data_IF_758283998302
#
_entry.id   IF_758283998302
#
_cell.length_a   1.000
_cell.length_b   1.000
_cell.length_c   1.000
_cell.angle_alpha   90.00
_cell.angle_beta   90.00
_cell.angle_gamma   90.00
#
_symmetry.space_group_name_H-M   'P 1'
#
loop_
_entity.id
_entity.type
_entity.pdbx_description
1 polymer ?
#
# COMPACT_ATOMS: atom_id res chain seq x y z
N UNK A 1 -13.38 13.04 -6.05
CA UNK A 1 -14.34 12.12 -5.51
C UNK A 1 -15.06 12.17 -4.15
N UNK A 2 -15.27 13.16 -3.98
CA UNK A 2 -16.64 14.04 -3.22
C UNK A 2 -18.23 13.85 -3.64
N UNK A 3 -18.24 13.64 -4.94
CA UNK A 3 -19.25 14.38 -5.80
C UNK A 3 -19.84 12.59 -6.17
N UNK A 4 -21.24 12.32 -5.20
CA UNK A 4 -21.63 11.29 -5.49
C UNK A 4 -21.85 10.21 -7.03
N UNK A 5 -21.76 10.94 -7.83
CA UNK A 5 -22.02 10.97 -9.15
C UNK A 5 -20.56 9.48 -9.59
N UNK A 6 -21.13 7.99 -9.65
CA UNK A 6 -20.41 6.98 -9.69
C UNK A 6 -19.57 7.46 -10.72
N UNK A 7 -19.76 8.06 -11.97
CA UNK A 7 -19.20 8.12 -13.16
C UNK A 7 -17.59 8.92 -12.92
N UNK A 8 -17.79 10.06 -11.60
CA UNK A 8 -16.65 10.55 -11.75
C UNK A 8 -15.95 9.95 -10.72
N UNK A 9 -16.75 9.43 -9.95
CA UNK A 9 -15.71 7.90 -8.83
C UNK A 9 -15.25 7.47 -9.82
N UNK A 10 -15.66 6.57 -10.86
CA UNK A 10 -14.43 5.90 -11.52
C UNK A 10 -13.51 6.14 -12.10
N UNK A 11 -13.87 7.38 -12.59
CA UNK A 11 -12.47 8.19 -13.98
C UNK A 11 -11.62 8.79 -12.64
N UNK A 12 -12.42 9.24 -11.19
CA UNK A 12 -11.02 9.60 -10.65
C UNK A 12 -10.30 8.06 -10.15
N UNK A 13 -10.74 7.30 -9.74
CA UNK A 13 -9.94 6.21 -9.18
C UNK A 13 -9.26 5.53 -10.42
N UNK A 14 -9.52 5.34 -11.92
CA UNK A 14 -8.55 5.20 -12.65
C UNK A 14 -7.44 5.89 -12.66
N UNK A 15 -7.32 7.89 -12.71
CA UNK A 15 -6.76 8.26 -12.56
C UNK A 15 -5.70 8.04 -11.08
N UNK A 16 -6.38 8.17 -10.58
CA UNK A 16 -5.34 7.74 -9.20
C UNK A 16 -4.09 6.23 -10.05
N UNK A 17 -4.95 5.34 -10.21
CA UNK A 17 -4.54 4.22 -10.56
C UNK A 17 -3.32 4.34 -11.37
N UNK A 18 -3.50 4.80 -12.50
CA UNK A 18 -2.10 5.24 -13.43
C UNK A 18 -1.50 6.34 -12.98
N UNK A 19 -1.54 7.35 -11.86
CA UNK A 19 -0.53 8.01 -11.08
C UNK A 19 0.37 7.02 -10.17
N UNK A 20 -0.27 5.81 -9.57
CA UNK A 20 0.47 4.81 -8.86
C UNK A 20 1.25 4.24 -9.55
N UNK A 21 0.92 3.67 -11.43
CA UNK A 21 1.46 3.35 -12.20
C UNK A 21 2.85 3.69 -12.58
N UNK A 22 2.97 5.02 -13.20
CA UNK A 22 4.09 5.73 -13.69
C UNK A 22 4.71 6.07 -12.48
N UNK A 23 4.99 5.63 -11.17
CA UNK A 23 5.12 6.34 -9.75
C UNK A 23 5.84 7.68 -9.49
N UNK A 24 4.14 8.48 -10.09
CA UNK A 24 4.23 9.77 -9.98
C UNK A 24 3.66 10.22 -8.37
N UNK A 25 3.51 9.11 -7.51
CA UNK A 25 3.28 8.90 -6.26
C UNK A 25 3.58 9.35 -4.69
N UNK A 26 4.54 10.65 -4.23
CA UNK A 26 4.88 10.59 -3.42
C UNK A 26 4.65 9.84 -1.96
N UNK A 27 5.16 10.11 -0.67
CA UNK A 27 4.15 9.59 0.31
C UNK A 27 3.67 10.12 0.50
N UNK A 28 3.19 11.55 0.47
CA UNK A 28 2.26 12.50 0.78
C UNK A 28 0.79 12.33 -0.10
N UNK A 29 1.23 11.78 -1.29
CA UNK A 29 0.05 11.04 -2.44
C UNK A 29 -0.21 9.98 -1.65
N UNK A 30 0.62 9.11 -1.30
CA UNK A 30 0.21 7.75 -1.08
C UNK A 30 -0.64 7.65 0.37
N UNK A 31 -0.82 9.09 0.95
CA UNK A 31 -1.88 9.43 2.12
C UNK A 31 -3.03 9.73 1.78
N UNK A 32 -2.79 10.60 0.52
CA UNK A 32 -3.90 11.30 -0.07
C UNK A 32 -5.26 10.15 -0.41
N UNK A 33 -4.15 9.04 -1.11
CA UNK A 33 -4.85 8.27 -1.79
C UNK A 33 -5.49 6.98 -1.02
N UNK A 34 -4.96 6.85 0.22
CA UNK A 34 -5.46 6.03 1.09
C UNK A 34 -6.36 6.76 2.00
N UNK A 35 -6.30 8.09 2.03
CA UNK A 35 -7.91 8.53 2.46
C UNK A 35 -8.72 8.81 1.76
N UNK A 36 -8.52 8.55 0.23
CA UNK A 36 -9.43 8.80 -0.95
C UNK A 36 -10.29 7.59 -0.82
N UNK A 37 -9.76 6.63 -1.37
CA UNK A 37 -9.69 4.80 -0.84
C UNK A 37 -10.99 4.71 0.19
N UNK A 38 -10.34 5.18 1.13
CA UNK A 38 -11.36 4.91 2.46
C UNK A 38 -12.58 5.42 2.43
N UNK A 39 -12.55 7.05 2.08
CA UNK A 39 -14.34 7.44 2.08
C UNK A 39 -14.64 6.56 1.23
N UNK A 40 -14.21 6.13 -0.03
CA UNK A 40 -15.13 5.35 -1.02
C UNK A 40 -15.59 4.29 -0.46
N UNK A 41 -14.68 3.38 0.36
CA UNK A 41 -15.02 2.17 1.15
C UNK A 41 -16.39 2.39 1.80
N UNK A 42 -16.04 3.43 3.09
CA UNK A 42 -17.38 3.64 3.36
C UNK A 42 -18.69 4.35 2.93
N UNK A 43 -18.43 4.84 1.40
CA UNK A 43 -19.62 4.86 0.35
C UNK A 43 -19.98 3.79 0.16
N UNK A 44 -19.19 2.37 0.18
CA UNK A 44 -19.76 1.35 -0.48
C UNK A 44 -19.83 1.31 -1.93
N UNK A 45 -19.08 1.74 -2.35
CA UNK A 45 -18.80 2.08 -3.74
C UNK A 45 -17.52 1.38 -4.89
N UNK A 46 -17.70 0.21 -5.57
CA UNK A 46 -16.68 0.14 -6.33
C UNK A 46 -15.72 -0.91 -5.57
N UNK A 47 -15.44 -1.63 -4.44
CA UNK A 47 -15.27 -2.31 -3.27
C UNK A 47 -14.33 -3.03 -4.13
N UNK A 48 -14.57 -3.81 -5.07
CA UNK A 48 -13.41 -4.73 -5.88
C UNK A 48 -12.49 -3.92 -6.24
N UNK A 49 -12.68 -2.56 -7.10
CA UNK A 49 -11.75 -1.11 -7.26
C UNK A 49 -10.85 -1.04 -5.98
N UNK A 50 -11.44 -0.44 -5.78
CA UNK A 50 -10.68 -0.14 -4.40
C UNK A 50 -9.75 -0.96 -3.90
N UNK A 51 -9.97 -2.62 -3.72
CA UNK A 51 -8.84 -3.29 -3.45
C UNK A 51 -7.77 -3.67 -4.48
N UNK A 52 -8.11 -3.18 -5.68
CA UNK A 52 -7.31 -3.12 -6.40
C UNK A 52 -6.02 -1.92 -6.42
N UNK A 53 -6.57 -0.65 -6.34
CA UNK A 53 -5.99 0.29 -6.35
C UNK A 53 -5.47 0.04 -4.85
N UNK A 54 -5.59 -0.25 -3.65
CA UNK A 54 -4.43 -0.47 -2.41
C UNK A 54 -3.99 -1.78 -3.22
N UNK A 55 -3.94 -2.51 -3.54
CA UNK A 55 -3.10 -3.58 -4.13
C UNK A 55 -2.10 -3.09 -4.62
N UNK A 56 -1.78 -2.10 -5.99
CA UNK A 56 -1.34 -1.53 -7.09
C UNK A 56 -0.33 -0.65 -6.19
N UNK A 57 -0.78 0.22 -4.83
CA UNK A 57 -0.32 0.88 -4.30
C UNK A 57 0.12 0.41 -3.69
N UNK A 58 0.52 -0.51 -3.26
CA UNK A 58 1.03 -1.13 -2.00
C UNK A 58 2.09 -2.27 -2.75
N UNK A 59 2.16 -2.81 -4.00
CA UNK A 59 2.93 -3.69 -4.69
C UNK A 59 3.71 -2.56 -5.13
N UNK A 60 4.04 -1.55 -5.94
CA UNK A 60 4.20 -0.70 -7.00
C UNK A 60 5.01 0.45 -6.23
N UNK A 61 4.61 0.82 -5.04
CA UNK A 61 5.24 1.91 -4.17
C UNK A 61 6.13 1.21 -2.84
N UNK A 62 7.19 1.39 -2.98
CA UNK A 62 7.55 0.91 -1.34
C UNK A 62 7.39 1.97 -0.36
N UNK A 63 7.42 3.42 -0.66
CA UNK A 63 7.34 4.43 -0.16
C UNK A 63 6.25 4.69 1.14
N UNK A 64 5.37 3.40 1.05
CA UNK A 64 3.76 3.31 2.19
C UNK A 64 4.74 2.32 3.06
N UNK A 65 4.74 3.39 4.14
CA UNK A 65 5.37 2.57 5.20
C UNK A 65 4.56 3.44 6.95
N UNK A 66 4.44 2.46 8.03
CA UNK A 66 4.08 3.16 8.89
C UNK A 66 2.41 2.43 9.32
N UNK A 67 2.08 4.26 9.64
CA UNK A 67 0.45 4.01 9.96
C UNK A 67 -0.35 3.90 8.41
N UNK A 68 0.52 4.33 7.29
CA UNK A 68 -0.14 4.61 6.02
C UNK A 68 -0.27 3.27 5.58
N UNK A 69 0.61 2.00 5.93
CA UNK A 69 0.62 0.76 5.40
C UNK A 69 -0.41 0.13 6.20
N UNK A 70 -0.31 0.54 7.56
CA UNK A 70 -1.62 -0.40 8.50
C UNK A 70 -3.33 0.52 7.83
N UNK A 71 -3.22 1.53 7.90
CA UNK A 71 -4.55 1.60 6.92
C UNK A 71 -4.87 1.02 5.99
N UNK A 72 -3.87 0.78 4.78
CA UNK A 72 -4.40 0.11 3.69
C UNK A 72 -4.77 -1.33 4.21
N UNK A 73 -3.94 -2.07 4.88
CA UNK A 73 -4.46 -3.51 5.70
C UNK A 73 -5.78 -3.57 5.73
N UNK A 74 -5.63 -2.58 6.84
CA UNK A 74 -6.82 -2.21 7.22
C UNK A 74 -8.68 -2.28 6.47
N UNK A 75 -8.07 -1.80 5.66
CA UNK A 75 -8.81 -0.94 4.78
C UNK A 75 -9.53 -2.69 4.26
N UNK A 76 -8.51 -2.79 3.87
CA UNK A 76 -8.53 -4.50 2.36
C UNK A 76 -9.60 -5.74 3.88
N UNK A 77 -9.09 -5.73 5.34
CA UNK A 77 -9.68 -6.63 6.17
C UNK A 77 -11.09 -6.17 6.36
N UNK A 78 -11.48 -4.59 6.12
CA UNK A 78 -12.72 -4.45 5.97
C UNK A 78 -13.84 -4.79 5.07
N UNK A 79 -13.21 -4.72 4.10
CA UNK A 79 -13.80 -5.10 2.55
C UNK A 79 -14.00 -6.50 2.71
N UNK A 80 -13.29 -7.61 3.34
CA UNK A 80 -13.41 -9.18 3.62
C UNK A 80 -14.65 -9.19 4.23
N UNK A 81 -15.14 -7.90 4.93
CA UNK A 81 -16.11 -8.81 5.81
C UNK A 81 -17.40 -7.85 5.76
N UNK A 82 -17.19 -7.07 4.07
CA UNK A 82 -18.54 -6.79 3.39
C UNK A 82 -19.34 -7.62 2.91
N UNK A 83 -20.91 -7.87 2.14
CA UNK A 83 -21.79 -8.62 2.03
C UNK A 83 -21.53 -9.34 0.63
N UNK A 84 -21.34 -9.18 0.26
CA UNK A 84 -20.42 -9.33 -1.39
C UNK A 84 -20.06 -10.75 -1.89
N UNK A 85 -20.23 -11.61 -2.43
CA UNK A 85 -19.76 -12.33 -1.97
C UNK A 85 -18.15 -12.77 -2.62
N UNK A 86 -18.36 -11.72 -4.37
CA UNK A 86 -17.28 -11.37 -4.84
C UNK A 86 -16.02 -10.15 -4.35
N UNK A 87 -16.59 -9.45 -3.56
CA UNK A 87 -15.81 -8.86 -2.73
C UNK A 87 -14.94 -9.24 -1.86
N UNK A 88 -15.72 -10.11 -1.52
CA UNK A 88 -15.32 -10.97 0.43
C UNK A 88 -13.96 -12.07 -0.70
N UNK A 89 -14.36 -12.61 -1.54
CA UNK A 89 -13.48 -13.63 -2.01
C UNK A 89 -12.34 -12.80 -2.60
N UNK A 90 -12.08 -11.65 -3.31
CA UNK A 90 -11.00 -11.20 -3.69
C UNK A 90 -10.57 -10.34 -2.94
N UNK A 91 -11.17 -10.10 -1.64
CA UNK A 91 -10.56 -9.75 -0.18
C UNK A 91 -9.54 -10.41 0.49
N UNK A 92 -10.22 -11.65 0.25
CA UNK A 92 -9.59 -12.42 1.44
C UNK A 92 -8.28 -12.64 0.49
N UNK A 93 -7.97 -13.27 -1.10
CA UNK A 93 -6.68 -13.13 -1.39
C UNK A 93 -5.87 -11.77 -1.45
N UNK A 94 -6.07 -10.63 -1.79
CA UNK A 94 -5.78 -9.04 -1.54
C UNK A 94 -4.92 -9.39 -0.43
N UNK A 95 -5.79 -9.36 0.92
CA UNK A 95 -4.91 -9.76 2.20
C UNK A 95 -3.69 -10.64 2.24
N UNK A 96 -4.48 -12.01 1.75
CA UNK A 96 -3.47 -12.33 1.50
C UNK A 96 -1.96 -12.20 1.35
N UNK A 97 -1.94 -11.74 -0.18
CA UNK A 97 -0.84 -11.43 -0.82
C UNK A 97 -0.16 -10.06 -0.27
N UNK A 98 -0.63 -8.97 0.68
CA UNK A 98 -0.03 -7.77 0.85
C UNK A 98 0.14 -8.74 2.41
N UNK A 99 -0.39 -8.92 2.76
CA UNK A 99 0.29 -9.23 4.71
C UNK A 99 1.94 -10.15 3.53
N UNK A 100 1.84 -11.28 3.13
CA UNK A 100 3.12 -11.42 2.40
C UNK A 100 4.59 -10.42 2.09
N UNK A 101 3.82 -9.47 1.19
CA UNK A 101 4.62 -8.41 0.73
C UNK A 101 5.00 -7.79 1.79
N UNK A 102 4.38 -7.80 2.86
CA UNK A 102 4.77 -6.63 4.25
C UNK A 102 5.88 -7.84 4.88
N UNK A 103 5.62 -8.59 5.09
CA UNK A 103 6.55 -9.73 5.50
C UNK A 103 8.25 -9.61 4.85
N UNK A 104 7.87 -9.98 3.78
CA UNK A 104 8.99 -9.94 2.55
C UNK A 104 9.63 -8.64 2.44
N UNK A 105 9.20 -7.31 2.79
CA UNK A 105 9.86 -6.08 2.61
C UNK A 105 9.88 -6.07 4.32
N UNK A 106 9.52 -6.51 5.58
CA UNK A 106 10.42 -6.73 6.81
C UNK A 106 11.52 -7.28 6.36
N UNK A 107 11.75 -8.58 6.16
CA UNK A 107 13.39 -9.02 5.69
C UNK A 107 13.65 -8.90 4.99
N UNK A 108 13.28 -8.30 4.28
CA UNK A 108 14.50 -7.10 2.95
C UNK A 108 15.22 -5.94 3.83
N UNK A 109 13.91 -5.39 4.82
CA UNK A 109 14.97 -4.49 5.45
C UNK A 109 15.59 -4.76 6.80
N UNK A 110 15.50 -6.07 6.99
CA UNK A 110 16.42 -6.50 7.96
C UNK A 110 17.85 -6.89 7.71
N UNK A 111 17.86 -7.54 6.39
CA UNK A 111 18.94 -7.89 5.58
C UNK A 111 19.62 -6.88 5.12
N UNK A 112 19.46 -5.19 5.01
CA UNK A 112 19.72 -4.14 4.62
C UNK A 112 20.43 -3.44 5.55
N UNK A 113 19.47 -3.58 7.00
CA UNK A 113 20.39 -3.37 8.33
C UNK A 113 21.12 -4.01 8.84
N UNK A 114 21.35 -4.96 8.69
CA UNK A 114 22.43 -6.24 9.11
C UNK A 114 23.91 -5.94 7.98
N UNK A 115 23.59 -5.46 7.02
CA UNK A 115 24.35 -5.27 5.83
C UNK A 115 25.33 -3.56 6.32
N UNK A 116 24.52 -2.91 6.58
CA UNK A 116 24.93 -1.39 7.17
C UNK A 116 25.62 -1.84 8.31
N UNK A 117 25.36 -2.23 8.99
CA UNK A 117 26.27 -2.81 10.17
C UNK A 117 27.21 -3.25 10.08
N UNK A 118 27.55 -3.64 9.10
CA UNK A 118 29.17 -4.86 8.69
C UNK A 118 29.76 -3.71 8.07
N UNK A 119 29.18 -3.20 7.33
CA UNK A 119 30.31 -2.07 6.86
C UNK A 119 30.24 -1.47 7.40
N UNK A 120 29.94 -1.00 8.76
CA UNK A 120 29.66 0.64 9.69
C UNK A 120 31.36 -0.31 10.22
N UNK A 121 31.27 -1.16 10.75
CA UNK A 121 32.05 -1.77 11.57
C UNK A 121 33.61 -1.88 10.35
N UNK A 122 33.44 -2.56 9.79
CA UNK A 122 34.59 -2.37 8.71
C UNK A 122 35.43 -1.36 8.70
N UNK A 123 34.59 0.11 8.63
CA UNK A 123 35.14 1.14 7.95
C UNK A 123 35.30 1.44 9.55
N UNK A 124 34.85 0.91 10.90
CA UNK A 124 35.77 1.55 11.81
C UNK A 124 37.18 1.11 12.29
N UNK A 125 36.87 -0.25 11.40
CA UNK A 125 38.34 -1.03 11.94
C UNK A 125 39.69 -0.36 11.03
N UNK A 126 38.94 -0.20 9.94
CA UNK A 126 39.86 0.63 8.90
C UNK A 126 41.14 1.61 9.24
N UNK A 127 40.05 2.52 10.32
CA UNK A 127 40.04 3.98 10.53
C UNK A 127 41.29 4.04 11.80
N UNK A 128 41.02 2.82 12.50
CA UNK A 128 41.80 2.89 13.53
C UNK A 128 43.25 2.40 13.76
N UNK A 129 43.38 2.31 12.24
CA UNK A 129 45.04 1.69 11.41
C UNK A 129 45.70 2.51 10.82
N UNK A 130 45.24 3.56 10.83
CA UNK A 130 46.08 4.65 10.29
C UNK A 130 46.11 6.15 11.40
#
# INVERSE_FOLDING_TARGET
CETKDQRIVKMCLEIIQRLITNQAVDQKGARYVTNTLWMLMESGTEEVKILQSVTLLLTTNAVVHGDTLARNLVLCFRLHFTKDSTTINTAGATVRQLVSLVFERVIAEDEHFQTKDQIKQDVKLKTKEL
#
